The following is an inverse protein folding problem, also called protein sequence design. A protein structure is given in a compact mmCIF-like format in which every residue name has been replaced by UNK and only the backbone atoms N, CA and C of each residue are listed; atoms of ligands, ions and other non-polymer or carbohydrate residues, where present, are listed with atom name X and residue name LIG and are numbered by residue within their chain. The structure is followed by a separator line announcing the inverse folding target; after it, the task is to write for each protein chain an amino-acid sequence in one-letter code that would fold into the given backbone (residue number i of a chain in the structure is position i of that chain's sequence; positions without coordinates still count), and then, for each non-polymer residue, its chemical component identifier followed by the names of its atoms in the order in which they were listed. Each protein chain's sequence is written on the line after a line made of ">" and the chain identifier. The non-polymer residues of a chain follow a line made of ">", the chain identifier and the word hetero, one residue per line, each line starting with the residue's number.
data_IF_599700542105
#
_entry.id   IF_599700542105
#
_cell.length_a   1.000
_cell.length_b   1.000
_cell.length_c   1.000
_cell.angle_alpha   90.00
_cell.angle_beta   90.00
_cell.angle_gamma   90.00
#
_symmetry.space_group_name_H-M   'P 1'
#
loop_
_entity.id
_entity.type
_entity.pdbx_description
1 polymer ?
#
# COMPACT_ATOMS: atom_id res chain seq x y z
N UNK A 1 6.28 9.68 14.45
CA UNK A 1 5.45 8.64 14.12
C UNK A 1 5.34 8.64 12.13
N UNK A 2 5.72 7.20 11.77
CA UNK A 2 5.87 7.20 10.79
C UNK A 2 4.30 6.95 10.21
N UNK A 3 3.72 8.01 9.05
CA UNK A 3 2.47 8.04 8.50
C UNK A 3 1.84 6.78 7.89
N UNK A 4 1.43 5.97 8.06
CA UNK A 4 1.03 4.47 7.33
C UNK A 4 -0.10 5.24 6.46
N UNK A 5 0.38 5.67 5.04
CA UNK A 5 -0.72 5.98 3.97
C UNK A 5 -1.78 4.98 3.51
N UNK A 6 -0.91 3.84 3.49
CA UNK A 6 -2.25 2.62 3.48
C UNK A 6 -3.03 2.67 3.96
N UNK A 7 -3.14 2.51 5.25
CA UNK A 7 -3.95 2.57 6.45
C UNK A 7 -5.12 3.99 6.49
N UNK A 8 -4.21 5.26 6.65
CA UNK A 8 -4.82 6.13 5.82
C UNK A 8 -6.34 6.08 5.04
N UNK A 9 -5.89 5.30 3.52
CA UNK A 9 -6.43 5.65 2.67
C UNK A 9 -7.43 4.24 2.60
N UNK A 10 -7.33 3.21 3.30
CA UNK A 10 -8.04 1.90 3.55
C UNK A 10 -9.22 2.80 4.21
N UNK A 11 -8.50 3.29 5.51
CA UNK A 11 -9.54 3.78 6.86
C UNK A 11 -11.00 4.98 5.82
N UNK A 12 -10.21 5.80 5.05
CA UNK A 12 -11.25 6.41 3.82
C UNK A 12 -12.25 5.84 3.27
N UNK A 13 -11.93 4.32 2.84
CA UNK A 13 -12.90 4.13 1.83
C UNK A 13 -14.48 3.67 2.58
N UNK A 14 -15.24 3.79 1.94
CA UNK A 14 -16.61 3.33 2.66
C UNK A 14 -16.24 1.36 2.62
N UNK A 15 -16.91 1.24 3.55
CA UNK A 15 -17.18 -0.45 3.93
C UNK A 15 -17.41 -1.19 2.94
N UNK A 16 -18.47 -1.19 2.35
CA UNK A 16 -18.38 -1.60 1.28
C UNK A 16 -17.39 -2.05 -0.12
N UNK A 17 -16.88 -0.92 -0.75
CA UNK A 17 -15.67 -0.91 -1.34
C UNK A 17 -14.43 -2.17 -0.64
N UNK A 18 -13.92 -2.03 0.68
CA UNK A 18 -13.00 -1.90 1.53
C UNK A 18 -12.81 -3.32 0.90
N UNK A 19 -13.45 -4.59 1.18
CA UNK A 19 -12.72 -5.37 0.78
C UNK A 19 -12.64 -6.28 -0.36
N UNK A 20 -13.15 -5.25 -2.04
CA UNK A 20 -13.12 -5.31 -3.04
C UNK A 20 -11.75 -4.60 -3.63
N UNK A 21 -10.99 -3.38 -2.75
CA UNK A 21 -10.02 -2.67 -2.95
C UNK A 21 -8.73 -3.68 -2.40
N UNK A 22 -9.42 -3.86 -1.18
CA UNK A 22 -7.96 -5.25 -0.45
C UNK A 22 -7.77 -6.47 -1.50
N UNK A 23 -8.78 -7.12 -1.67
CA UNK A 23 -8.49 -8.14 -2.76
C UNK A 23 -7.68 -8.01 -3.86
N UNK A 24 -7.96 -6.87 -4.93
CA UNK A 24 -7.35 -6.50 -6.02
C UNK A 24 -5.68 -5.96 -5.69
N UNK A 25 -5.73 -5.07 -4.05
CA UNK A 25 -4.28 -4.73 -3.92
C UNK A 25 -3.34 -6.54 -3.46
N UNK A 26 -3.94 -7.40 -2.83
CA UNK A 26 -3.52 -8.48 -2.89
C UNK A 26 -2.67 -9.58 -4.28
N UNK A 27 -3.90 -9.44 -5.18
CA UNK A 27 -4.69 -10.09 -5.85
C UNK A 27 -3.12 -9.61 -7.20
N UNK A 28 -3.13 -8.14 -7.10
CA UNK A 28 -2.00 -7.41 -8.40
C UNK A 28 -0.93 -7.60 -7.81
N UNK A 29 -0.32 -7.13 -6.27
CA UNK A 29 0.75 -7.31 -5.74
C UNK A 29 1.29 -8.81 -5.31
N UNK A 30 0.53 -9.70 -5.71
CA UNK A 30 0.51 -11.25 -5.64
C UNK A 30 1.31 -11.83 -3.86
N UNK A 31 0.75 -10.95 -3.02
CA UNK A 31 0.75 -10.92 -1.67
C UNK A 31 0.06 -11.83 -1.02
N UNK A 32 0.06 -12.08 0.25
CA UNK A 32 -0.43 -12.99 1.12
C UNK A 32 -1.63 -12.15 1.92
N UNK A 33 -2.80 -12.52 2.64
CA UNK A 33 -3.21 -11.68 3.77
C UNK A 33 -2.47 -11.29 4.40
N UNK A 34 -1.41 -12.15 5.27
CA UNK A 34 -0.63 -12.08 6.75
C UNK A 34 0.62 -10.65 6.00
N UNK A 35 1.15 -10.72 4.83
CA UNK A 35 1.51 -9.13 4.53
C UNK A 35 0.63 -8.26 4.42
N UNK A 36 -0.13 -8.36 3.73
CA UNK A 36 -1.27 -7.14 3.75
C UNK A 36 -1.56 -6.90 5.07
N UNK A 37 -1.64 -7.43 5.81
CA UNK A 37 -1.74 -7.20 7.66
C UNK A 37 -1.05 -6.25 7.77
N UNK A 38 0.52 -6.79 7.85
CA UNK A 38 1.40 -6.32 8.20
C UNK A 38 1.81 -4.82 7.83
N UNK A 39 1.50 -4.71 6.57
CA UNK A 39 1.62 -3.49 5.65
C UNK A 39 0.23 -2.50 6.48
N UNK A 40 -0.64 -2.86 6.85
CA UNK A 40 -1.81 -1.92 7.37
C UNK A 40 -1.17 -2.03 8.98
N UNK A 41 -1.10 -2.52 9.33
CA UNK A 41 -0.36 -1.94 10.41
C UNK A 41 0.87 -1.20 10.77
N UNK A 42 1.60 -1.49 9.93
CA UNK A 42 2.87 -0.25 9.84
C UNK A 42 3.94 -1.10 10.17
N UNK A 43 3.79 -2.64 10.69
CA UNK A 43 5.11 -3.37 10.66
C UNK A 43 5.65 -3.67 9.71
N UNK A 44 5.67 -4.00 8.75
CA UNK A 44 6.51 -4.12 7.59
C UNK A 44 6.44 -2.87 6.57
N UNK A 45 7.32 -2.20 6.34
CA UNK A 45 7.66 -1.38 4.79
C UNK A 45 7.03 -2.15 3.64
N UNK A 46 6.21 -1.17 3.03
CA UNK A 46 5.82 -1.47 1.37
C UNK A 46 6.66 -1.66 0.79
N UNK A 47 7.26 -2.64 -0.01
CA UNK A 47 8.02 -2.68 -1.35
C UNK A 47 7.74 -1.29 -2.41
N UNK A 48 8.99 -0.67 -3.11
CA UNK A 48 8.45 0.66 -3.94
C UNK A 48 7.98 -0.11 -5.14
N UNK A 49 8.22 -1.29 -5.48
CA UNK A 49 7.23 -1.91 -6.61
C UNK A 49 5.64 -2.38 -6.08
N UNK A 50 4.91 -2.51 -5.33
CA UNK A 50 4.09 -2.01 -4.70
C UNK A 50 3.45 -1.17 -4.66
N UNK A 51 3.93 0.32 -4.26
CA UNK A 51 3.48 1.49 -4.07
C UNK A 51 2.66 1.99 -4.97
N UNK A 52 3.51 1.87 -6.90
CA UNK A 52 2.93 2.13 -7.97
C UNK A 52 1.55 1.36 -7.84
N UNK A 53 1.49 0.27 -7.80
CA UNK A 53 0.13 -0.79 -8.02
C UNK A 53 -0.81 -0.34 -6.93
N UNK A 54 -0.50 -0.20 -5.86
CA UNK A 54 -1.04 0.42 -5.16
C UNK A 54 -2.04 2.25 -5.36
N UNK A 55 -1.05 2.82 -5.86
CA UNK A 55 -1.93 4.17 -6.29
C UNK A 55 -2.95 4.12 -7.49
N UNK A 56 -2.14 3.24 -8.57
CA UNK A 56 -3.19 2.86 -9.55
C UNK A 56 -4.70 2.44 -8.69
N UNK A 57 -4.82 1.27 -7.67
CA UNK A 57 -6.16 0.55 -7.03
C UNK A 57 -6.54 1.72 -6.36
N UNK A 58 -5.74 2.99 -5.48
CA UNK A 58 -6.57 3.89 -5.28
C UNK A 58 -6.96 4.76 -5.97
N UNK A 59 -6.79 5.08 -7.40
CA UNK A 59 -7.01 6.29 -8.46
C UNK A 59 -6.29 7.37 -7.92
N UNK A 60 -5.26 7.81 -7.17
CA UNK A 60 -4.85 8.70 -6.25
C UNK A 60 -2.84 8.20 -6.23
N UNK A 61 -2.77 9.28 -6.10
CA UNK A 61 -1.36 9.14 -5.62
C UNK A 61 -0.90 9.43 -4.15
N UNK A 62 -1.44 8.25 -3.36
CA UNK A 62 -1.52 7.94 -2.11
C UNK A 62 0.35 7.81 -1.60
N UNK A 63 0.97 7.17 -1.81
CA UNK A 63 2.28 7.63 -2.35
C UNK A 63 3.26 8.71 -2.79
N UNK A 64 4.21 9.11 -2.81
CA UNK A 64 4.58 10.37 -3.05
C UNK A 64 5.70 10.28 -4.18
N UNK A 65 6.36 10.22 -4.82
CA UNK A 65 7.10 10.29 -5.80
C UNK A 65 8.49 10.67 -5.47
N UNK A 66 9.21 11.12 -4.40
CA UNK A 66 10.02 10.84 -3.63
C UNK A 66 9.97 9.00 -2.85
N UNK A 67 8.78 8.49 -2.22
CA UNK A 67 8.67 7.76 -1.41
C UNK A 67 8.36 6.14 -2.44
N UNK A 68 8.45 6.47 -3.66
CA UNK A 68 8.43 5.69 -4.98
C UNK A 68 9.82 5.09 -5.28
N UNK A 69 10.49 6.37 -5.15
CA UNK A 69 11.74 6.55 -5.65
C UNK A 69 12.69 6.24 -4.62
N UNK A 70 13.06 5.31 -3.75
CA UNK A 70 14.20 5.54 -2.83
C UNK A 70 15.76 5.25 -3.92
N UNK A 71 16.78 6.17 -3.57
CA UNK A 71 17.90 5.82 -4.15
C UNK A 71 18.44 4.12 -3.48
N UNK A 72 18.49 3.06 -4.27
CA UNK A 72 19.02 2.15 -3.67
C UNK A 72 20.29 2.56 -3.11
N UNK A 73 20.19 2.10 -2.00
CA UNK A 73 21.10 2.14 -0.77
C UNK A 73 21.64 0.33 -1.36
N UNK A 74 22.74 0.74 -1.84
CA UNK A 74 24.03 -0.37 -2.28
C UNK A 74 24.53 -0.15 -1.12
N UNK A 75 24.01 -0.99 0.10
CA UNK A 75 25.09 -1.86 0.75
C UNK A 75 25.62 -3.22 0.46
#
# INVERSE_FOLDING_TARGET
>A
MNENYLKKYMDSIQMGRYKSVKDTIIKKCSITDDIWRNWLAGRTNIPNLAKPIINEVAGSDIFSKEEREDPLTFL
#
